data_IF_415765341347
#
_entry.id   IF_415765341347
#
_cell.length_a   1.000
_cell.length_b   1.000
_cell.length_c   1.000
_cell.angle_alpha   90.00
_cell.angle_beta   90.00
_cell.angle_gamma   90.00
#
_symmetry.space_group_name_H-M   'P 1'
#
loop_
_entity.id
_entity.type
_entity.pdbx_description
1 polymer ?
#
# COMPACT_ATOMS: atom_id res chain seq x y z
N UNK A 1 -9.41 28.85 -7.24
CA UNK A 1 -10.99 28.06 -6.96
C UNK A 1 -11.59 27.08 -8.26
N UNK A 2 -10.93 27.99 -9.50
CA UNK A 2 -11.58 27.19 -10.75
C UNK A 2 -10.39 26.06 -10.77
N UNK A 3 -9.08 25.90 -11.11
CA UNK A 3 -8.06 24.62 -10.88
C UNK A 3 -8.74 23.81 -9.57
N UNK A 4 -8.98 23.90 -8.56
CA UNK A 4 -10.20 22.61 -7.63
C UNK A 4 -10.97 21.98 -7.88
N UNK A 5 -11.80 23.06 -8.96
CA UNK A 5 -13.31 22.10 -8.98
C UNK A 5 -12.78 21.45 -10.87
N UNK A 6 -11.82 21.75 -11.49
CA UNK A 6 -11.95 21.30 -13.02
C UNK A 6 -11.05 20.24 -12.31
N UNK A 7 -10.14 20.05 -11.14
CA UNK A 7 -9.11 18.50 -10.82
C UNK A 7 -10.81 17.67 -10.09
N UNK A 8 -11.47 18.27 -9.56
CA UNK A 8 -13.15 17.29 -8.86
C UNK A 8 -13.44 17.13 -9.86
N UNK A 9 -14.04 18.08 -10.87
CA UNK A 9 -14.85 17.06 -12.03
C UNK A 9 -13.81 16.02 -12.62
N UNK A 10 -12.57 15.88 -13.36
CA UNK A 10 -11.60 15.29 -13.23
C UNK A 10 -11.99 13.55 -12.84
N UNK A 11 -11.80 14.01 -11.58
CA UNK A 11 -11.55 12.74 -10.04
C UNK A 11 -12.67 12.11 -10.94
N UNK A 12 -14.60 12.84 -10.69
CA UNK A 12 -15.52 12.18 -10.38
C UNK A 12 -15.48 11.56 -11.97
N UNK A 13 -14.90 11.95 -13.10
CA UNK A 13 -15.51 11.53 -14.45
C UNK A 13 -14.48 10.20 -14.80
N UNK A 14 -13.29 10.48 -13.53
CA UNK A 14 -12.11 8.85 -13.94
C UNK A 14 -13.06 8.19 -12.79
N UNK A 15 -13.10 8.15 -11.20
CA UNK A 15 -14.30 7.04 -11.07
C UNK A 15 -15.07 6.45 -11.60
N UNK A 16 -16.21 7.51 -12.04
CA UNK A 16 -17.16 6.90 -13.10
C UNK A 16 -16.10 5.66 -14.09
N UNK A 17 -15.81 5.96 -14.89
CA UNK A 17 -14.61 5.23 -15.95
C UNK A 17 -14.30 4.11 -14.98
N UNK A 18 -13.71 3.99 -13.69
CA UNK A 18 -13.02 2.73 -13.03
C UNK A 18 -13.81 1.78 -12.42
N UNK A 19 -14.90 2.51 -12.08
CA UNK A 19 -15.99 2.06 -11.42
C UNK A 19 -16.92 0.57 -12.39
N UNK A 20 -17.15 1.74 -13.75
CA UNK A 20 -17.71 0.75 -14.79
C UNK A 20 -17.38 0.21 -15.20
N UNK A 21 -15.69 -0.33 -15.33
CA UNK A 21 -15.42 -1.82 -16.09
C UNK A 21 -15.58 -2.75 -15.14
N UNK A 22 -15.22 -3.01 -13.95
CA UNK A 22 -15.38 -3.90 -13.28
C UNK A 22 -17.06 -4.56 -13.14
N UNK A 23 -17.75 -3.68 -12.66
CA UNK A 23 -19.20 -3.44 -13.14
C UNK A 23 -19.82 -3.88 -14.43
N UNK A 24 -19.28 -3.94 -15.48
CA UNK A 24 -19.68 -4.20 -16.58
C UNK A 24 -19.13 -5.59 -16.43
N UNK A 25 -17.50 -5.89 -16.24
CA UNK A 25 -17.11 -7.36 -16.25
C UNK A 25 -18.16 -8.09 -15.29
N UNK A 26 -18.50 -7.93 -14.14
CA UNK A 26 -19.47 -8.70 -13.18
C UNK A 26 -20.80 -9.17 -14.29
N UNK A 27 -21.63 -8.04 -14.94
CA UNK A 27 -22.43 -8.06 -15.40
C UNK A 27 -22.47 -8.84 -16.68
N UNK A 28 -21.34 -8.87 -17.73
CA UNK A 28 -20.74 -9.69 -18.63
C UNK A 28 -20.73 -11.37 -18.10
N UNK A 29 -19.94 -11.48 -17.38
CA UNK A 29 -19.56 -12.81 -17.12
C UNK A 29 -20.87 -13.68 -16.35
N UNK A 30 -21.34 -13.20 -15.46
CA UNK A 30 -23.20 -13.37 -14.93
C UNK A 30 -23.97 -13.84 -16.27
N UNK A 31 -23.76 -12.98 -17.39
CA UNK A 31 -24.90 -13.38 -18.54
C UNK A 31 -24.36 -14.51 -19.04
N UNK A 32 -22.96 -14.95 -19.34
CA UNK A 32 -21.97 -15.90 -20.21
C UNK A 32 -22.43 -17.16 -19.34
N UNK A 33 -22.51 -16.89 -17.61
CA UNK A 33 -22.97 -17.83 -16.71
C UNK A 33 -23.90 -18.50 -16.91
N UNK A 34 -25.17 -17.47 -17.06
CA UNK A 34 -26.35 -18.30 -17.11
C UNK A 34 -26.43 -18.58 -18.10
N UNK A 35 -25.96 -18.14 -19.94
CA UNK A 35 -26.20 -19.15 -20.95
C UNK A 35 -24.80 -20.31 -21.33
N UNK A 36 -24.35 -20.82 -20.43
CA UNK A 36 -23.23 -21.70 -20.11
C UNK A 36 -23.64 -22.75 -19.00
N UNK A 37 -24.96 -22.54 -18.34
CA UNK A 37 -24.86 -23.50 -17.17
C UNK A 37 -24.78 -24.82 -17.65
N UNK A 38 -24.91 -25.44 -18.24
CA UNK A 38 -24.54 -26.93 -18.74
C UNK A 38 -23.39 -26.80 -19.16
N UNK A 39 -22.03 -26.06 -18.71
CA UNK A 39 -20.83 -26.21 -18.55
C UNK A 39 -19.92 -25.82 -17.60
N UNK A 40 -19.86 -26.38 -16.62
CA UNK A 40 -19.35 -26.36 -15.40
C UNK A 40 -18.02 -25.71 -15.21
N UNK A 41 -16.96 -25.66 -16.05
CA UNK A 41 -16.06 -25.28 -15.91
C UNK A 41 -16.12 -24.21 -16.95
N UNK A 42 -16.92 -23.13 -17.63
CA UNK A 42 -17.11 -22.28 -18.60
C UNK A 42 -17.85 -21.82 -16.75
N UNK A 43 -18.76 -22.17 -16.41
CA UNK A 43 -19.61 -21.38 -14.97
C UNK A 43 -18.79 -20.74 -13.60
N UNK A 44 -17.11 -22.09 -13.64
CA UNK A 44 -16.60 -22.03 -12.74
C UNK A 44 -15.25 -20.77 -13.02
N UNK A 45 -14.86 -20.07 -14.46
CA UNK A 45 -13.99 -19.73 -14.56
C UNK A 45 -15.05 -18.09 -15.07
N UNK A 46 -16.18 -17.99 -15.44
CA UNK A 46 -17.00 -16.74 -15.25
C UNK A 46 -17.14 -16.27 -13.71
N UNK A 47 -17.67 -17.70 -12.48
CA UNK A 47 -17.61 -16.80 -10.95
C UNK A 47 -16.41 -16.55 -10.45
N UNK A 48 -14.80 -17.22 -10.82
CA UNK A 48 -13.89 -16.53 -10.43
C UNK A 48 -13.39 -14.94 -10.92
N UNK A 49 -13.79 -14.65 -12.34
CA UNK A 49 -13.54 -13.56 -12.77
C UNK A 49 -14.88 -12.36 -12.24
N UNK A 50 -15.97 -12.78 -11.73
CA UNK A 50 -16.62 -12.02 -11.19
C UNK A 50 -16.15 -12.13 -9.71
N UNK A 51 -15.73 -12.33 -8.78
CA UNK A 51 -15.23 -12.60 -7.54
C UNK A 51 -13.80 -11.72 -7.78
N UNK A 52 -13.23 -11.56 -8.97
CA UNK A 52 -11.80 -10.85 -8.91
C UNK A 52 -12.13 -9.53 -8.89
N UNK A 53 -13.26 -9.29 -10.29
CA UNK A 53 -14.22 -7.47 -10.37
C UNK A 53 -14.56 -7.06 -9.39
N UNK A 54 -15.50 -8.09 -8.30
CA UNK A 54 -16.15 -7.66 -7.06
C UNK A 54 -15.32 -6.91 -6.45
N UNK A 55 -13.51 -7.60 -6.18
CA UNK A 55 -12.57 -7.52 -5.48
C UNK A 55 -12.34 -6.04 -5.59
N UNK A 56 -11.81 -6.26 -6.75
CA UNK A 56 -11.37 -5.04 -7.79
C UNK A 56 -11.96 -3.68 -6.76
N UNK A 57 -13.93 -3.61 -7.45
CA UNK A 57 -14.51 -2.84 -7.03
C UNK A 57 -14.71 -2.53 -5.47
N UNK A 58 -14.67 -3.24 -4.88
CA UNK A 58 -14.58 -2.77 -3.45
C UNK A 58 -13.54 -2.33 -3.11
N UNK A 59 -12.21 -2.79 -3.41
CA UNK A 59 -10.99 -2.11 -3.33
C UNK A 59 -10.99 -0.34 -3.96
N UNK A 60 -11.80 0.01 -5.29
CA UNK A 60 -12.07 1.23 -5.22
C UNK A 60 -12.61 1.65 -4.56
N UNK A 61 -13.73 1.61 -4.10
CA UNK A 61 -14.73 2.40 -3.22
C UNK A 61 -14.23 2.30 -2.29
N UNK A 62 -12.99 1.64 -1.45
CA UNK A 62 -13.03 1.56 -0.05
C UNK A 62 -11.35 3.17 -0.33
N UNK A 63 -10.94 2.82 -1.76
CA UNK A 63 -10.03 3.90 -1.97
C UNK A 63 -10.88 5.44 -1.98
N UNK A 64 -11.86 5.55 -3.11
CA UNK A 64 -12.67 6.80 -2.32
C UNK A 64 -13.11 7.46 -1.16
N UNK A 65 -13.97 6.29 -0.33
CA UNK A 65 -14.24 6.78 0.63
C UNK A 65 -12.82 6.82 1.93
N UNK A 66 -11.82 6.62 1.75
CA UNK A 66 -10.70 6.72 2.40
C UNK A 66 -10.07 8.56 2.35
N UNK A 67 -10.22 8.40 0.59
CA UNK A 67 -9.87 9.57 0.01
C UNK A 67 -10.64 10.86 0.93
N UNK A 68 -12.24 10.45 0.92
CA UNK A 68 -13.06 11.56 1.54
C UNK A 68 -13.06 11.81 3.09
N UNK A 69 -12.62 10.51 3.87
CA UNK A 69 -12.04 10.84 4.95
C UNK A 69 -11.10 11.80 5.47
N UNK A 70 -9.79 11.34 4.12
CA UNK A 70 -8.82 12.48 4.46
C UNK A 70 -8.75 13.89 3.62
N UNK A 71 -9.26 14.24 3.33
CA UNK A 71 -10.38 15.54 2.80
C UNK A 71 -11.13 16.04 3.58
N UNK A 72 -12.24 15.48 4.51
CA UNK A 72 -12.50 16.25 5.42
C UNK A 72 -11.69 16.26 7.03
N UNK A 73 -10.69 15.35 6.78
CA UNK A 73 -9.90 15.69 8.01
C UNK A 73 -10.64 14.45 8.93
N UNK A 74 -11.62 13.62 9.02
CA UNK A 74 -11.99 13.00 9.44
C UNK A 74 -11.70 10.79 9.45
N UNK A 75 -10.02 11.25 9.08
CA UNK A 75 -9.51 10.03 9.34
C UNK A 75 -8.92 9.65 10.11
N UNK A 76 -8.98 8.90 11.36
CA UNK A 76 -8.32 8.24 12.78
C UNK A 76 -7.52 7.46 12.83
N UNK A 77 -6.41 7.37 13.78
CA UNK A 77 -5.76 5.56 13.53
C UNK A 77 -6.61 5.42 15.33
N UNK A 78 -6.48 3.56 15.03
CA UNK A 78 -6.85 3.40 16.03
C UNK A 78 -5.48 2.25 16.43
N UNK A 79 -4.60 3.04 17.27
CA UNK A 79 -3.37 2.26 18.13
C UNK A 79 -3.37 1.56 18.89
N UNK A 80 -3.27 0.00 18.55
CA UNK A 80 -2.80 -1.21 19.58
C UNK A 80 -2.03 -1.70 19.22
N UNK A 81 -1.33 -2.50 20.74
CA UNK A 81 -0.46 -3.28 20.36
C UNK A 81 -0.69 -4.35 19.65
N UNK A 82 0.54 -4.49 18.96
CA UNK A 82 0.19 -5.34 17.58
C UNK A 82 1.77 -6.29 17.44
N UNK A 83 1.72 -7.43 17.17
CA UNK A 83 3.15 -8.33 16.89
C UNK A 83 3.73 -7.74 14.90
N UNK A 84 4.70 -7.32 15.02
CA UNK A 84 5.21 -7.38 13.84
C UNK A 84 5.41 -8.72 13.03
N UNK A 85 5.77 -10.28 13.51
CA UNK A 85 5.28 -10.82 12.85
C UNK A 85 4.16 -11.27 12.38
N UNK A 86 3.23 -11.42 13.43
CA UNK A 86 1.79 -11.35 12.74
C UNK A 86 1.39 -10.49 11.28
N UNK A 87 1.81 -9.33 11.63
CA UNK A 87 1.40 -8.47 10.39
C UNK A 87 2.18 -9.06 8.81
N UNK A 88 3.57 -9.45 9.44
CA UNK A 88 3.98 -9.80 8.29
C UNK A 88 3.54 -11.08 7.71
N UNK A 89 3.69 -12.03 8.81
CA UNK A 89 2.84 -13.69 8.09
C UNK A 89 1.27 -13.50 7.42
N UNK A 90 0.38 -12.52 7.98
CA UNK A 90 -0.79 -11.46 7.29
C UNK A 90 -0.44 -11.38 5.81
N UNK A 91 0.44 -10.60 5.69
CA UNK A 91 1.08 -9.80 4.66
C UNK A 91 1.12 -10.79 3.60
N UNK A 92 2.18 -11.79 4.00
CA UNK A 92 2.82 -12.93 3.41
C UNK A 92 1.70 -13.91 2.80
N UNK A 93 0.76 -14.53 3.34
CA UNK A 93 -0.13 -14.92 3.27
C UNK A 93 -1.22 -14.69 2.04
N UNK A 94 -1.48 -13.28 1.89
CA UNK A 94 -1.91 -12.67 0.73
C UNK A 94 -1.43 -12.71 -0.44
N UNK A 95 -0.15 -11.92 -0.27
CA UNK A 95 0.45 -11.83 -1.77
C UNK A 95 1.52 -13.08 -2.19
N UNK A 96 1.57 -14.37 -1.57
CA UNK A 96 2.08 -15.15 -2.16
C UNK A 96 0.97 -16.14 -3.00
N UNK A 97 0.05 -16.06 -3.47
CA UNK A 97 -0.75 -16.50 -4.53
C UNK A 97 -0.36 -15.95 -5.67
N UNK A 98 -0.22 -15.12 -5.84
CA UNK A 98 -0.11 -13.75 -6.66
C UNK A 98 1.56 -13.87 -7.37
N UNK A 99 2.41 -13.90 -6.42
CA UNK A 99 3.91 -14.45 -6.73
C UNK A 99 3.88 -15.24 -7.37
N UNK A 100 3.60 -16.34 -6.96
CA UNK A 100 3.24 -17.89 -7.61
C UNK A 100 2.45 -17.66 -8.81
N UNK A 101 1.66 -16.80 -9.11
CA UNK A 101 0.83 -16.56 -10.14
C UNK A 101 1.46 -16.03 -11.53
N UNK A 102 2.58 -15.54 -10.96
CA UNK A 102 3.06 -14.43 -12.07
C UNK A 102 4.42 -15.16 -11.73
N UNK A 103 5.00 -16.23 -11.48
CA UNK A 103 6.29 -16.58 -11.40
C UNK A 103 7.33 -16.08 -11.61
N UNK A 104 6.93 -14.71 -9.85
CA UNK A 104 7.98 -13.96 -9.20
C UNK A 104 8.60 -14.74 -8.38
N UNK A 105 10.00 -13.42 -7.96
CA UNK A 105 10.25 -14.17 -7.03
C UNK A 105 9.95 -13.25 -5.52
N UNK A 106 9.44 -13.47 -4.45
CA UNK A 106 9.68 -12.72 -3.14
C UNK A 106 10.52 -12.91 -2.03
N UNK A 107 11.11 -12.57 -1.45
CA UNK A 107 11.99 -12.64 -0.43
C UNK A 107 11.60 -11.91 0.76
N UNK A 108 12.07 -11.92 1.51
CA UNK A 108 11.43 -11.25 3.44
C UNK A 108 12.98 -11.42 4.06
N UNK A 109 13.39 -10.22 4.52
CA UNK A 109 14.29 -10.00 5.42
C UNK A 109 13.78 -9.57 6.82
N UNK A 110 14.06 -10.19 7.67
CA UNK A 110 13.60 -9.17 9.16
C UNK A 110 15.20 -9.45 9.71
N UNK A 111 15.60 -8.15 10.09
CA UNK A 111 16.70 -7.98 11.04
C UNK A 111 16.63 -7.42 11.87
N UNK A 112 17.55 -7.50 13.08
CA UNK A 112 17.93 -6.55 14.13
C UNK A 112 16.64 -6.14 15.01
N UNK A 113 15.49 -7.21 14.98
CA UNK A 113 14.43 -6.87 15.69
C UNK A 113 14.47 -7.24 17.20
N UNK A 114 14.49 -6.28 18.34
CA UNK A 114 14.40 -6.81 19.60
C UNK A 114 13.24 -6.96 20.48
N UNK A 115 12.18 -5.54 19.57
CA UNK A 115 11.40 -5.41 19.74
C UNK A 115 10.29 -5.96 18.65
N UNK A 116 9.30 -7.15 19.26
CA UNK A 116 8.83 -7.72 18.03
C UNK A 116 7.13 -7.06 18.28
N UNK A 117 6.77 -6.26 18.87
CA UNK A 117 5.52 -5.46 19.88
C UNK A 117 5.25 -4.70 20.05
N UNK A 118 4.70 -3.78 18.56
CA UNK A 118 5.05 -2.06 18.85
C UNK A 118 3.28 -1.40 18.70
N UNK A 119 3.06 -0.56 19.14
CA UNK A 119 2.10 0.12 19.16
C UNK A 119 1.35 0.39 17.99
N UNK A 120 0.43 0.36 17.15
CA UNK A 120 0.34 0.98 15.99
C UNK A 120 -1.11 0.39 15.37
N UNK A 121 -1.85 1.03 14.36
CA UNK A 121 -2.64 0.69 13.49
C UNK A 121 -2.62 -0.16 12.45
N UNK A 122 -2.85 -1.51 12.86
CA UNK A 122 -2.69 -2.61 12.16
C UNK A 122 -3.38 -2.45 10.89
N UNK A 123 -4.38 -2.18 10.85
CA UNK A 123 -5.65 -1.80 9.34
C UNK A 123 -4.82 -0.76 8.96
N UNK A 124 -3.98 -0.06 9.00
CA UNK A 124 -3.66 0.83 8.29
C UNK A 124 -1.91 0.78 7.62
N UNK A 125 -1.22 -0.18 8.60
CA UNK A 125 -0.32 -0.55 8.51
C UNK A 125 -0.03 -1.41 7.12
N UNK A 126 -1.47 -2.04 7.40
CA UNK A 126 -1.88 -3.68 6.48
C UNK A 126 -2.03 -3.16 5.21
N UNK A 127 -3.02 -1.72 5.18
CA UNK A 127 -2.88 -0.98 3.87
C UNK A 127 -1.49 -0.84 3.45
N UNK A 128 -0.96 0.35 4.29
CA UNK A 128 0.18 0.94 3.57
C UNK A 128 1.27 -0.21 2.85
N UNK A 129 1.67 -1.35 3.23
CA UNK A 129 2.12 -2.61 2.90
C UNK A 129 1.77 -3.46 1.90
N UNK A 130 0.54 -3.77 1.80
CA UNK A 130 -0.50 -4.50 0.74
C UNK A 130 -0.31 -3.61 -0.60
N UNK A 131 -0.71 -1.91 -0.54
CA UNK A 131 -0.52 -0.99 -1.64
C UNK A 131 0.91 -0.96 -2.10
N UNK A 132 1.94 -0.88 -1.38
CA UNK A 132 3.36 -1.23 -1.75
C UNK A 132 3.77 -2.57 -2.50
N UNK A 133 3.37 -3.50 -2.40
CA UNK A 133 3.33 -5.13 -2.51
C UNK A 133 3.21 -4.89 -3.68
N UNK A 134 1.63 -4.70 -3.52
CA UNK A 134 1.16 -4.62 -4.88
C UNK A 134 0.75 -4.08 -6.54
N UNK A 135 1.98 -2.84 -5.79
CA UNK A 135 2.64 -2.18 -6.84
C UNK A 135 3.83 -2.62 -7.25
N UNK A 136 4.38 -3.10 -6.18
CA UNK A 136 5.56 -3.84 -6.66
C UNK A 136 5.74 -5.26 -7.58
N UNK A 137 4.78 -6.73 -6.95
CA UNK A 137 3.49 -7.66 -7.85
C UNK A 137 3.28 -7.34 -8.99
N UNK A 138 2.45 -5.60 -9.11
CA UNK A 138 2.18 -5.20 -10.64
C UNK A 138 3.17 -5.05 -11.36
N UNK A 139 4.46 -4.15 -11.00
CA UNK A 139 5.22 -3.93 -12.46
C UNK A 139 6.30 -4.05 -12.25
N UNK A 140 6.16 -5.27 -11.69
CA UNK A 140 7.57 -6.26 -11.76
C UNK A 140 7.12 -7.41 -12.97
N UNK A 141 7.88 -7.43 -14.18
CA UNK A 141 7.69 -8.72 -14.98
C UNK A 141 7.85 -10.29 -14.61
N UNK A 142 7.25 -10.98 -15.49
CA UNK A 142 7.36 -12.36 -14.65
C UNK A 142 9.05 -12.55 -14.64
N UNK A 143 9.00 -13.69 -13.59
CA UNK A 143 10.53 -13.92 -13.12
C UNK A 143 11.01 -13.22 -12.31
N UNK A 144 10.44 -11.70 -12.39
CA UNK A 144 11.59 -10.51 -11.78
C UNK A 144 11.41 -11.22 -9.78
N UNK A 145 11.94 -9.94 -9.66
CA UNK A 145 12.18 -10.51 -7.90
C UNK A 145 11.53 -9.09 -7.26
N UNK A 146 11.00 -9.76 -6.58
CA UNK A 146 10.43 -8.03 -4.95
C UNK A 146 10.98 -8.66 -3.83
N UNK A 147 11.52 -7.70 -2.74
CA UNK A 147 12.27 -7.62 -1.51
C UNK A 147 11.31 -7.05 -0.41
N UNK A 148 11.05 -7.61 0.69
CA UNK A 148 10.16 -7.10 1.54
C UNK A 148 11.66 -6.80 2.69
N UNK A 149 12.29 -6.18 3.56
CA UNK A 149 13.38 -5.97 4.78
C UNK A 149 12.41 -5.25 5.68
N UNK A 150 12.70 -5.88 6.77
CA UNK A 150 12.13 -5.20 8.26
C UNK A 150 13.29 -5.11 9.28
N UNK A 151 13.29 -3.95 9.58
CA UNK A 151 14.53 -3.80 10.35
C UNK A 151 14.23 -2.65 11.60
N UNK A 152 14.66 -3.05 12.35
CA UNK A 152 14.60 -2.08 13.73
C UNK A 152 15.77 -1.17 14.10
N UNK A 153 16.13 -0.07 13.81
CA UNK A 153 16.72 1.00 14.12
C UNK A 153 16.67 1.83 15.46
N UNK A 154 17.72 1.94 15.92
CA UNK A 154 17.60 2.63 17.35
C UNK A 154 17.68 4.39 17.15
N UNK A 155 16.65 4.68 17.44
CA UNK A 155 16.67 6.53 17.45
C UNK A 155 17.89 7.34 17.97
N UNK A 156 18.62 8.26 17.76
CA UNK A 156 19.56 8.23 18.58
C UNK A 156 19.18 9.23 19.49
N UNK A 157 19.59 8.95 20.84
CA UNK A 157 18.87 10.09 22.06
C UNK A 157 17.27 9.98 22.43
N UNK A 158 16.72 9.01 22.12
CA UNK A 158 15.35 8.65 22.05
C UNK A 158 15.25 7.03 22.82
N UNK A 159 14.00 6.93 23.62
CA UNK A 159 14.08 5.35 23.99
C UNK A 159 13.11 5.05 22.94
N UNK A 160 13.30 5.16 21.74
CA UNK A 160 12.08 4.74 20.92
C UNK A 160 12.86 4.31 19.50
N UNK A 161 12.36 3.06 18.96
CA UNK A 161 12.93 2.53 18.23
C UNK A 161 12.08 2.83 17.16
N UNK A 162 12.56 2.91 15.38
CA UNK A 162 12.17 2.97 14.49
C UNK A 162 11.97 1.80 13.43
N UNK A 163 10.50 1.05 13.23
CA UNK A 163 10.86 0.34 11.99
C UNK A 163 11.09 0.12 10.79
N UNK A 164 11.87 0.95 10.46
CA UNK A 164 12.08 0.95 8.64
C UNK A 164 11.46 -0.04 7.95
N UNK A 165 10.33 -0.13 6.92
CA UNK A 165 9.75 -1.45 5.81
C UNK A 165 10.51 -0.60 4.66
N UNK A 166 11.05 -1.10 3.96
CA UNK A 166 12.03 -1.53 2.81
C UNK A 166 11.12 -2.44 1.70
N UNK A 167 10.38 -2.08 0.72
CA UNK A 167 10.53 -2.64 -0.62
C UNK A 167 11.01 -2.46 -1.78
N UNK A 168 11.66 -3.37 -2.24
CA UNK A 168 12.19 -3.43 -3.48
C UNK A 168 11.92 -4.09 -4.58
N UNK A 169 11.80 -4.13 -5.73
CA UNK A 169 11.42 -4.81 -7.12
C UNK A 169 12.49 -4.97 -8.08
N UNK A 170 12.59 -5.20 -9.02
CA UNK A 170 13.07 -5.34 -10.34
C UNK A 170 12.07 -4.90 -11.37
N UNK A 171 11.38 -4.37 -11.47
CA UNK A 171 10.15 -3.53 -12.57
C UNK A 171 11.03 -2.74 -13.19
N UNK A 172 9.86 -2.22 -14.20
CA UNK A 172 9.95 -1.07 -14.84
C UNK A 172 10.56 0.46 -14.86
N UNK A 173 10.45 0.30 -13.41
CA UNK A 173 11.39 1.32 -13.04
C UNK A 173 10.05 2.87 -13.34
N UNK A 174 10.62 4.14 -12.46
CA UNK A 174 9.67 5.42 -12.89
C UNK A 174 10.29 6.71 -13.17
N UNK A 175 10.22 7.18 -13.89
CA UNK A 175 11.21 8.81 -14.70
C UNK A 175 11.01 9.38 -13.30
N UNK A 176 12.18 10.30 -13.28
CA UNK A 176 12.05 11.49 -12.52
C UNK A 176 10.80 12.26 -12.21
N UNK A 177 10.55 12.55 -13.47
CA UNK A 177 9.16 13.56 -13.22
C UNK A 177 7.80 13.17 -12.49
N UNK A 178 7.90 11.80 -12.77
CA UNK A 178 6.48 10.84 -11.94
C UNK A 178 7.14 10.61 -10.69
N UNK A 179 8.63 10.25 -10.33
CA UNK A 179 8.98 10.28 -8.87
C UNK A 179 8.02 11.50 -8.01
N UNK A 180 8.78 12.84 -8.91
CA UNK A 180 8.28 13.77 -7.97
C UNK A 180 6.80 14.10 -7.61
N UNK A 181 5.97 13.29 -8.78
CA UNK A 181 4.62 13.38 -8.19
C UNK A 181 3.87 12.46 -8.09
N UNK A 182 4.31 11.02 -7.61
CA UNK A 182 3.91 9.33 -6.92
C UNK A 182 2.99 10.06 -6.04
N UNK A 183 2.99 11.10 -5.25
CA UNK A 183 2.15 10.76 -4.08
C UNK A 183 0.93 11.73 -4.34
N UNK A 184 0.92 12.43 -5.16
CA UNK A 184 -0.13 13.17 -5.61
C UNK A 184 -1.37 12.74 -6.60
N UNK A 185 -2.55 12.55 -5.99
CA UNK A 185 -3.80 11.94 -5.85
C UNK A 185 -3.79 11.69 -8.11
N UNK A 186 -4.41 10.72 -8.09
CA UNK A 186 -4.28 10.28 -9.21
C UNK A 186 -3.00 10.28 -10.48
N UNK A 187 -1.68 11.12 -9.89
CA UNK A 187 -0.54 10.57 -10.83
C UNK A 187 -0.86 8.88 -11.12
N UNK A 188 -0.70 8.76 -12.80
CA UNK A 188 0.09 8.04 -13.18
C UNK A 188 1.06 8.73 -14.02
N UNK A 189 2.10 7.50 -14.62
CA UNK A 189 3.01 7.40 -15.66
C UNK A 189 2.20 7.23 -17.15
N UNK A 190 2.54 8.08 -18.47
CA UNK A 190 2.23 8.56 -19.37
C UNK A 190 3.04 7.59 -20.45
N UNK A 191 3.48 6.21 -19.36
CA UNK A 191 3.80 5.18 -20.58
C UNK A 191 3.23 4.59 -21.03
N UNK A 192 3.23 4.22 -22.57
CA UNK A 192 2.61 2.69 -22.78
C UNK A 192 2.09 1.09 -22.33
N UNK A 193 3.29 1.14 -21.33
CA UNK A 193 3.40 0.12 -20.64
C UNK A 193 2.97 -0.30 -19.21
N UNK A 194 2.43 1.13 -19.00
CA UNK A 194 1.56 1.41 -17.87
C UNK A 194 0.18 1.62 -17.94
N UNK A 195 0.07 1.98 -19.22
CA UNK A 195 -1.35 2.64 -19.69
C UNK A 195 -2.55 1.31 -19.48
N UNK A 196 -1.70 -0.34 -19.95
CA UNK A 196 -2.76 -1.07 -20.01
C UNK A 196 -2.71 -1.83 -18.08
N UNK A 197 -1.88 -1.03 -17.46
CA UNK A 197 -2.01 -1.64 -15.80
C UNK A 197 -2.89 -0.96 -15.15
N UNK A 198 -4.70 -1.52 -14.83
CA UNK A 198 -5.23 -1.11 -14.27
C UNK A 198 -4.49 -0.09 -12.92
N UNK A 199 -5.34 0.85 -11.97
CA UNK A 199 -5.16 1.10 -11.02
C UNK A 199 -5.81 2.92 -10.76
N UNK A 200 -5.95 2.75 -9.57
CA UNK A 200 -6.91 4.37 -9.60
C UNK A 200 -5.42 5.57 -9.49
N UNK A 201 -4.38 5.27 -9.40
CA UNK A 201 -3.80 6.32 -9.04
C UNK A 201 -3.86 7.28 -7.66
N UNK A 202 -5.03 6.90 -6.22
CA UNK A 202 -4.94 7.05 -5.55
C UNK A 202 -4.20 5.99 -3.81
N UNK A 203 -4.00 4.96 -4.55
CA UNK A 203 -3.11 4.22 -3.75
C UNK A 203 -1.94 5.07 -3.00
N UNK A 204 -0.87 5.76 -3.56
CA UNK A 204 -0.01 5.94 -3.19
C UNK A 204 0.02 7.65 -2.10
N UNK A 205 -1.19 8.20 -2.71
CA UNK A 205 -1.34 9.50 -1.81
C UNK A 205 -2.36 8.95 -0.75
N UNK A 206 -3.07 8.03 -0.32
CA UNK A 206 -3.41 7.25 0.78
C UNK A 206 -2.25 6.50 1.53
N UNK A 207 -1.57 5.85 0.94
CA UNK A 207 0.07 5.42 1.54
C UNK A 207 0.25 6.71 2.28
N UNK A 208 1.04 7.97 1.39
CA UNK A 208 1.64 8.69 2.03
C UNK A 208 0.99 9.80 3.49
N UNK A 209 -0.62 9.60 2.82
CA UNK A 209 -1.77 10.40 4.07
C UNK A 209 -1.42 9.59 5.53
N UNK A 210 -1.29 8.14 5.07
CA UNK A 210 -1.45 7.19 6.59
C UNK A 210 -0.17 7.41 7.20
N UNK A 211 1.17 7.34 6.49
CA UNK A 211 2.16 7.34 6.75
C UNK A 211 2.28 8.48 7.63
N UNK A 212 2.13 10.05 6.83
CA UNK A 212 2.17 11.35 7.71
C UNK A 212 1.02 11.32 9.13
N UNK A 213 0.31 10.78 8.94
CA UNK A 213 -0.69 10.33 10.77
C UNK A 213 0.17 9.66 11.33
N UNK A 214 0.94 8.85 11.32
CA UNK A 214 1.45 8.02 11.71
C UNK A 214 2.85 8.29 12.09
N UNK A 215 3.21 9.88 12.18
CA UNK A 215 4.62 10.49 11.82
C UNK A 215 5.90 9.70 11.53
N UNK A 216 5.63 8.91 10.25
CA UNK A 216 6.48 8.66 9.58
C UNK A 216 7.22 9.66 8.43
N UNK A 217 7.89 8.78 7.84
CA UNK A 217 8.14 9.59 6.30
C UNK A 217 8.19 8.28 5.35
N UNK A 218 7.84 8.34 4.30
CA UNK A 218 7.87 7.45 2.82
C UNK A 218 8.94 7.75 1.91
N UNK A 219 9.68 7.49 1.59
CA UNK A 219 10.49 7.70 0.55
C UNK A 219 10.62 6.69 -0.83
N UNK A 220 10.64 7.50 -1.88
CA UNK A 220 10.48 6.36 -3.36
C UNK A 220 12.06 6.89 -4.04
N UNK A 221 12.59 5.92 -4.40
CA UNK A 221 13.80 5.89 -5.53
C UNK A 221 13.60 4.99 -6.75
N UNK A 222 13.58 5.38 -7.84
CA UNK A 222 13.80 4.50 -8.96
C UNK A 222 14.53 5.15 -9.77
N UNK A 223 14.88 3.87 -11.11
CA UNK A 223 15.60 4.29 -12.36
C UNK A 223 14.55 3.22 -13.18
N UNK A 224 14.37 4.54 -14.32
CA UNK A 224 13.53 3.85 -15.47
C UNK A 224 14.76 2.61 -16.41
N UNK A 225 14.62 1.59 -16.45
CA UNK A 225 15.09 0.58 -16.72
C UNK A 225 15.08 0.68 -18.77
N UNK A 226 15.84 0.80 -19.39
CA UNK A 226 16.03 1.18 -21.02
C UNK A 226 16.15 0.21 -21.92
N UNK A 227 16.90 -1.16 -21.20
CA UNK A 227 17.05 -2.40 -21.72
C UNK A 227 16.17 -3.63 -21.20
N UNK A 228 15.90 -4.52 -21.93
CA UNK A 228 15.71 -5.58 -21.53
C UNK A 228 16.66 -6.59 -21.18
N UNK A 229 16.61 -7.04 -19.40
CA UNK A 229 18.03 -7.64 -18.86
C UNK A 229 18.63 -6.12 -17.59
N UNK A 230 18.68 -5.16 -17.78
CA UNK A 230 18.95 -4.35 -16.99
C UNK A 230 18.11 -4.00 -15.84
N UNK A 231 18.28 -4.83 -14.55
CA UNK A 231 17.07 -4.35 -13.34
C UNK A 231 17.96 -3.13 -12.60
N UNK A 232 16.89 -2.25 -12.38
CA UNK A 232 16.84 -1.34 -11.50
C UNK A 232 15.89 -1.27 -10.61
N UNK A 233 16.56 -1.44 -9.27
CA UNK A 233 15.58 -1.66 -7.79
C UNK A 233 14.79 -0.76 -7.56
N UNK A 234 13.51 -0.84 -7.76
CA UNK A 234 12.35 0.76 -7.00
C UNK A 234 12.52 0.36 -5.54
N UNK A 235 12.62 1.13 -5.30
CA UNK A 235 13.21 0.97 -3.11
C UNK A 235 11.74 2.13 -2.89
N UNK A 236 10.84 1.49 -2.09
CA UNK A 236 10.33 2.23 -1.04
C UNK A 236 10.06 2.03 0.46
N UNK A 237 10.95 3.54 0.97
CA UNK A 237 11.36 3.04 2.42
C UNK A 237 10.30 3.95 3.18
N UNK A 238 9.75 3.38 3.81
CA UNK A 238 8.78 3.75 5.05
C UNK A 238 9.15 3.50 6.57
N UNK A 239 9.31 4.89 7.47
CA UNK A 239 10.01 4.61 8.32
C UNK A 239 8.78 5.21 9.21
N UNK A 240 8.63 4.75 10.58
CA UNK A 240 8.01 4.61 11.75
C UNK A 240 8.90 4.30 12.57
N UNK A 241 8.89 5.66 13.36
CA UNK A 241 9.68 5.72 14.83
C UNK A 241 8.75 5.39 16.31
N UNK A 242 8.32 3.99 15.97
CA UNK A 242 7.05 3.31 17.51
C UNK A 242 7.22 3.93 18.65
N UNK A 243 6.90 4.51 18.94
CA UNK A 243 6.27 4.72 20.42
C UNK A 243 6.64 3.30 21.23
N UNK A 244 7.50 3.04 21.68
CA UNK A 244 8.11 1.91 22.94
C UNK A 244 7.16 2.58 24.37
N UNK A 245 6.31 1.97 24.62
CA UNK A 245 5.61 2.77 26.40
C UNK A 245 7.42 2.74 27.05
N UNK A 246 7.65 4.04 27.37
CA UNK A 246 8.19 4.25 28.51
C UNK A 246 8.11 2.81 29.68
N UNK A 247 9.39 2.73 29.95
CA UNK A 247 8.76 1.42 31.30
C UNK A 247 8.41 2.56 32.42
N UNK A 248 7.64 3.34 32.26
CA UNK A 248 6.58 3.74 33.29
C UNK A 248 5.07 3.01 34.01
N UNK A 249 5.39 2.89 35.16
CA UNK A 249 4.50 2.10 36.12
C UNK A 249 2.85 2.01 35.50
N UNK A 250 1.98 0.91 35.49
CA UNK A 250 0.99 1.04 34.69
C UNK A 250 -0.17 2.21 35.45
N UNK A 251 -0.68 3.16 34.84
CA UNK A 251 -1.22 4.64 34.86
C UNK A 251 -0.70 5.84 34.72
N UNK A 252 0.22 5.56 34.14
CA UNK A 252 0.46 7.17 33.71
C UNK A 252 1.11 7.33 32.47
N UNK A 253 0.69 7.10 31.50
CA UNK A 253 1.08 7.63 29.79
C UNK A 253 0.01 8.05 29.37
N UNK A 254 -0.49 9.47 29.55
CA UNK A 254 -1.71 9.51 28.46
C UNK A 254 -1.23 10.62 27.50
N UNK A 255 -1.39 9.99 26.02
CA UNK A 255 -0.79 10.21 25.26
C UNK A 255 -1.69 11.92 24.52
N UNK A 256 -0.67 12.75 23.66
CA UNK A 256 -0.90 14.05 23.44
C UNK A 256 0.22 14.74 24.32
N UNK A 257 1.47 14.86 23.73
CA UNK A 257 1.98 16.46 23.79
C UNK A 257 3.65 15.75 23.42
N UNK A 258 3.90 16.00 22.61
CA UNK A 258 5.67 16.18 21.94
C UNK A 258 5.70 17.02 23.34
N UNK A 259 6.76 17.16 23.59
CA UNK A 259 7.92 18.25 24.37
C UNK A 259 8.24 18.52 25.43
N UNK A 260 6.97 17.63 26.60
CA UNK A 260 6.73 17.98 28.08
C UNK A 260 7.26 16.86 28.76
N UNK A 261 7.40 15.46 28.89
CA UNK A 261 7.23 14.48 29.53
C UNK A 261 8.89 13.69 30.27
N UNK A 262 10.14 14.94 29.82
CA UNK A 262 11.31 14.53 30.21
C UNK A 262 12.15 14.87 31.00
N UNK A 263 10.85 15.90 31.58
CA UNK A 263 11.81 17.10 32.32
C UNK A 263 11.45 17.51 33.98
N UNK A 264 11.17 16.03 34.30
CA UNK A 264 10.67 16.01 35.49
C UNK A 264 11.21 14.96 36.21
N UNK A 265 12.45 14.68 36.74
CA UNK A 265 12.30 13.64 37.70
C UNK A 265 14.07 14.15 38.49
N UNK A 266 14.00 14.06 39.63
CA UNK A 266 15.56 14.46 39.96
C UNK A 266 16.41 13.50 40.20
#
# INVERSE_FOLDING_TARGET
AKTANEAKSSFLAQMSHDIRTPMNAIIGMSSIAASQINNPQKVKDCLEKINLSSKHLLGLINDVLDMSKIESGKLTLNIDAISLRETVDSIVSIVQPQVKAKKQTFDIFIRDIDRENVYCDSVRLNQVLLNLLSNALKFTPEEGSITMTVSQEASPGRRVCAHPFIVEDTGIGMSEEFQKRIFESFAREDSHRVQRTEGTGLGMTITKYIVDMMQGTIQVSSRVTRAAGSMSPWTCRWWKAPVSPCSCPPGICWWWTTTSCCAAAP
#
